data_IF_485866921719
#
_entry.id   IF_485866921719
#
_cell.length_a   1.000
_cell.length_b   1.000
_cell.length_c   1.000
_cell.angle_alpha   90.00
_cell.angle_beta   90.00
_cell.angle_gamma   90.00
#
_symmetry.space_group_name_H-M   'P 1'
#
loop_
_entity.id
_entity.type
_entity.pdbx_description
1 polymer ?
#
# COMPACT_ATOMS: atom_id res chain seq x y z
N UNK A 1 -21.85 2.96 16.96
CA UNK A 1 -21.15 4.09 16.53
C UNK A 1 -21.62 3.68 14.99
N UNK A 2 -22.54 4.17 14.30
CA UNK A 2 -22.37 3.88 12.37
C UNK A 2 -21.87 4.98 11.68
N UNK A 3 -20.46 4.84 10.72
CA UNK A 3 -19.92 5.58 10.28
C UNK A 3 -20.69 6.09 8.88
N UNK A 4 -20.86 7.43 8.49
CA UNK A 4 -20.88 7.95 7.39
C UNK A 4 -20.23 7.25 6.75
N UNK A 5 -20.47 6.62 5.40
CA UNK A 5 -19.60 6.39 4.24
C UNK A 5 -19.81 7.24 3.16
N UNK A 6 -18.28 7.64 2.86
CA UNK A 6 -18.23 9.03 1.88
C UNK A 6 -17.82 8.47 0.55
N UNK A 7 -16.91 7.17 0.29
CA UNK A 7 -17.14 6.39 -0.83
C UNK A 7 -16.49 5.19 -0.73
N UNK A 8 -16.78 4.19 -1.58
CA UNK A 8 -16.72 2.84 -1.40
C UNK A 8 -16.47 2.02 -2.90
N UNK A 9 -15.29 1.38 -2.73
CA UNK A 9 -14.79 0.66 -4.31
C UNK A 9 -14.85 -0.94 -3.85
N UNK A 10 -14.91 -1.62 -5.13
CA UNK A 10 -14.39 -3.34 -5.11
C UNK A 10 -13.31 -3.36 -5.75
N UNK A 11 -12.62 -4.60 -5.32
CA UNK A 11 -12.05 -5.08 -6.48
C UNK A 11 -11.96 -6.74 -6.00
N UNK A 12 -11.68 -7.28 -7.29
CA UNK A 12 -11.98 -8.94 -7.22
C UNK A 12 -10.61 -9.65 -7.44
N UNK A 13 -9.96 -10.47 -6.99
CA UNK A 13 -8.80 -11.11 -7.10
C UNK A 13 -8.86 -13.01 -7.46
N UNK A 14 -8.45 -13.29 -8.59
CA UNK A 14 -8.55 -14.41 -9.03
C UNK A 14 -7.44 -15.09 -8.97
N UNK A 15 -7.25 -16.52 -8.57
CA UNK A 15 -5.75 -17.30 -8.15
C UNK A 15 -4.94 -16.92 -7.05
N UNK A 16 -5.71 -16.13 -6.20
CA UNK A 16 -4.44 -15.50 -4.95
C UNK A 16 -3.32 -14.75 -5.50
N UNK A 17 -2.20 -15.38 -4.95
CA UNK A 17 -1.21 -14.78 -5.06
C UNK A 17 -0.56 -14.74 -6.22
N UNK A 18 -0.70 -15.87 -6.99
CA UNK A 18 -0.40 -15.72 -8.15
C UNK A 18 -1.55 -15.86 -9.27
N UNK A 19 -1.72 -14.70 -10.08
CA UNK A 19 -3.15 -14.61 -10.67
C UNK A 19 -3.11 -13.43 -11.07
N UNK A 20 -4.77 -12.73 -10.64
CA UNK A 20 -4.55 -11.25 -11.13
C UNK A 20 -5.49 -10.75 -10.15
N UNK A 21 -5.36 -9.34 -10.14
CA UNK A 21 -6.66 -8.70 -9.35
C UNK A 21 -7.15 -7.21 -10.41
N UNK A 22 -8.07 -7.01 -10.42
CA UNK A 22 -8.94 -5.68 -10.89
C UNK A 22 -10.35 -5.17 -10.17
N UNK A 23 -10.25 -3.85 -9.70
CA UNK A 23 -11.38 -2.82 -9.67
C UNK A 23 -12.33 -2.88 -10.33
N UNK A 24 -13.62 -2.74 -9.60
CA UNK A 24 -15.12 -3.11 -10.67
C UNK A 24 -14.93 -1.71 -11.63
N UNK A 25 -14.49 -0.95 -11.54
CA UNK A 25 -14.81 0.41 -12.12
C UNK A 25 -13.51 0.03 -13.34
N UNK A 26 -12.70 -1.04 -13.34
CA UNK A 26 -11.02 -1.35 -14.34
C UNK A 26 -10.03 -0.17 -13.96
N UNK A 27 -9.99 0.77 -12.92
CA UNK A 27 -8.70 1.63 -12.86
C UNK A 27 -7.34 0.99 -12.30
N UNK A 28 -7.71 -0.29 -12.00
CA UNK A 28 -6.50 -0.89 -11.59
C UNK A 28 -7.00 -2.41 -11.89
N UNK A 29 -6.34 -2.87 -12.56
CA UNK A 29 -5.43 -3.93 -13.13
C UNK A 29 -4.63 -4.54 -13.05
N UNK A 30 -4.44 -5.88 -12.42
CA UNK A 30 -3.02 -6.30 -12.17
C UNK A 30 -2.65 -7.53 -12.41
N UNK A 31 -1.42 -8.15 -12.86
CA UNK A 31 -1.14 -9.58 -12.94
C UNK A 31 -0.05 -9.62 -11.41
N UNK A 32 -0.50 -10.63 -10.64
CA UNK A 32 -0.05 -11.01 -9.65
C UNK A 32 1.09 -12.49 -9.64
N UNK A 33 2.26 -11.67 -8.81
CA UNK A 33 3.39 -13.09 -8.54
C UNK A 33 3.53 -13.38 -7.40
N UNK A 34 3.84 -14.46 -6.79
CA UNK A 34 4.63 -14.81 -5.64
C UNK A 34 6.39 -14.44 -5.86
N UNK A 35 6.75 -13.59 -4.89
CA UNK A 35 8.22 -13.60 -4.85
C UNK A 35 9.04 -14.52 -4.95
N UNK A 36 9.94 -14.75 -5.37
CA UNK A 36 11.11 -15.95 -5.31
C UNK A 36 11.41 -16.34 -3.65
N UNK A 37 11.60 -15.25 -2.86
CA UNK A 37 11.77 -15.23 -1.50
C UNK A 37 10.47 -15.52 -0.78
N UNK A 38 9.70 -15.82 -1.32
CA UNK A 38 8.40 -16.54 -0.77
C UNK A 38 8.08 -17.97 -1.43
N UNK A 39 9.08 -18.08 -2.14
CA UNK A 39 8.96 -19.55 -2.68
C UNK A 39 8.14 -19.51 -4.25
N UNK A 40 7.77 -18.74 -5.03
CA UNK A 40 7.25 -18.41 -6.21
C UNK A 40 8.41 -18.33 -7.34
N UNK A 41 7.53 -18.49 -8.30
CA UNK A 41 8.10 -18.34 -9.61
C UNK A 41 9.28 -17.03 -9.51
N UNK A 42 8.71 -15.54 -9.12
CA UNK A 42 9.61 -14.41 -9.13
C UNK A 42 8.80 -13.70 -10.70
N UNK A 43 8.11 -13.88 -11.15
CA UNK A 43 7.01 -13.37 -12.31
C UNK A 43 7.13 -12.06 -12.43
N UNK A 44 6.74 -11.51 -13.34
CA UNK A 44 7.07 -9.51 -13.57
C UNK A 44 6.09 -9.22 -12.92
N UNK A 45 4.48 -9.94 -12.30
CA UNK A 45 3.68 -9.33 -11.71
C UNK A 45 3.71 -8.88 -10.49
N UNK A 46 2.90 -7.76 -10.30
CA UNK A 46 3.15 -7.10 -8.69
C UNK A 46 2.72 -8.39 -7.61
N UNK A 47 2.75 -8.14 -6.21
CA UNK A 47 2.41 -9.04 -5.45
C UNK A 47 1.55 -7.77 -4.06
N UNK A 48 0.75 -8.72 -3.73
CA UNK A 48 0.07 -7.90 -2.24
C UNK A 48 0.60 -7.24 -1.81
N UNK A 49 2.22 -7.30 -1.07
CA UNK A 49 2.91 -6.41 -0.50
C UNK A 49 3.30 -5.31 -1.19
N UNK A 50 3.73 -5.09 -2.34
CA UNK A 50 3.84 -4.01 -3.22
C UNK A 50 2.46 -2.95 -3.11
N UNK A 51 1.52 -3.69 -3.49
CA UNK A 51 0.00 -2.95 -3.71
C UNK A 51 -0.45 -2.31 -2.32
N UNK A 52 0.06 -3.41 -1.10
CA UNK A 52 -0.77 -2.55 0.17
C UNK A 52 1.03 -1.27 0.30
N UNK A 53 1.97 -1.30 0.04
CA UNK A 53 3.28 -0.55 -0.22
C UNK A 53 2.83 0.91 -0.95
N UNK A 54 2.16 0.92 -1.82
CA UNK A 54 1.81 1.38 -2.66
C UNK A 54 0.73 2.56 -1.85
N UNK A 55 -0.21 1.60 -2.29
CA UNK A 55 -1.32 2.47 -1.33
C UNK A 55 -1.55 2.99 0.10
N UNK A 56 -0.51 2.41 1.14
CA UNK A 56 -0.10 2.95 2.44
C UNK A 56 0.76 4.83 2.12
N UNK A 57 1.71 4.59 1.38
CA UNK A 57 2.60 5.39 1.02
C UNK A 57 1.43 6.55 0.42
N UNK A 58 0.97 6.75 -0.45
CA UNK A 58 -0.04 7.21 -0.95
C UNK A 58 -1.04 8.24 0.34
N UNK A 59 -1.69 7.13 1.03
CA UNK A 59 -2.85 7.64 1.72
C UNK A 59 -1.93 8.31 3.10
N UNK A 60 -0.35 7.89 3.38
CA UNK A 60 -0.17 8.36 4.66
C UNK A 60 0.31 10.17 3.92
N UNK A 61 1.09 10.33 2.69
CA UNK A 61 1.08 11.41 2.12
C UNK A 61 -0.05 12.39 2.02
N UNK A 62 -1.51 11.70 1.72
CA UNK A 62 -2.42 12.60 1.82
C UNK A 62 -3.13 12.35 2.97
N UNK A 63 -3.22 12.42 4.03
CA UNK A 63 -3.08 12.05 5.66
C UNK A 63 -1.94 13.73 6.26
N UNK A 64 -0.86 13.55 5.44
CA UNK A 64 -0.04 14.64 6.12
C UNK A 64 -0.38 15.91 5.18
N UNK A 65 -0.82 16.05 4.62
CA UNK A 65 -0.76 17.09 3.55
C UNK A 65 -2.37 17.58 4.29
N UNK A 66 -3.50 16.86 4.51
CA UNK A 66 -4.15 17.25 5.15
C UNK A 66 -3.81 18.06 6.54
N UNK A 67 -3.39 17.25 7.59
CA UNK A 67 -2.95 17.75 8.53
C UNK A 67 -2.06 18.99 8.61
N UNK A 68 -1.08 19.51 7.48
CA UNK A 68 -0.44 20.61 7.42
C UNK A 68 -0.80 21.91 7.20
N UNK A 69 -1.79 21.37 6.22
CA UNK A 69 -3.42 22.38 5.59
C UNK A 69 -3.78 22.92 6.65
N UNK A 70 -4.10 22.21 7.62
CA UNK A 70 -5.09 22.50 9.01
C UNK A 70 -4.11 23.69 10.03
N UNK A 71 -3.03 23.17 9.87
CA UNK A 71 -1.66 24.04 10.88
C UNK A 71 -1.17 24.84 9.68
N UNK A 72 -2.12 25.17 8.83
CA UNK A 72 -1.34 25.93 7.60
C UNK A 72 0.03 26.05 7.25
N UNK A 73 0.58 24.93 7.41
CA UNK A 73 1.67 24.51 6.85
C UNK A 73 1.55 24.06 5.53
N UNK A 74 2.84 25.04 5.03
CA UNK A 74 2.77 24.36 2.88
C UNK A 74 3.32 23.06 2.93
N UNK A 75 3.13 21.92 2.34
CA UNK A 75 4.26 20.74 1.87
C UNK A 75 3.94 20.83 0.53
N UNK A 76 5.41 21.18 0.27
CA UNK A 76 5.80 21.02 -1.41
C UNK A 76 5.45 19.48 -2.10
N UNK A 77 5.25 19.86 -3.51
CA UNK A 77 4.69 18.92 -4.68
C UNK A 77 5.89 17.74 -4.37
N UNK A 78 6.87 18.03 -4.14
CA UNK A 78 7.98 17.39 -4.27
C UNK A 78 8.20 16.16 -2.86
N UNK A 79 7.18 16.72 -2.05
CA UNK A 79 6.99 15.90 -0.63
C UNK A 79 6.97 14.49 -0.95
N UNK A 80 7.75 13.06 -0.43
CA UNK A 80 7.54 11.93 -0.77
C UNK A 80 7.04 11.42 0.55
N UNK A 81 6.78 9.82 0.55
CA UNK A 81 6.64 9.01 1.60
C UNK A 81 6.92 7.86 0.90
N UNK A 82 8.13 7.12 1.10
CA UNK A 82 8.50 5.46 0.67
C UNK A 82 8.02 4.86 2.13
N UNK A 83 6.72 3.65 1.51
CA UNK A 83 6.40 2.19 2.66
C UNK A 83 7.80 1.31 2.52
N UNK A 84 8.21 1.00 2.89
CA UNK A 84 8.85 -0.53 3.23
C UNK A 84 8.06 -1.59 3.90
N UNK A 85 7.60 -2.02 3.06
CA UNK A 85 6.45 -3.42 3.33
C UNK A 85 7.16 -5.07 3.79
N UNK A 86 7.90 -5.35 4.48
CA UNK A 86 8.26 -7.01 4.65
C UNK A 86 7.08 -7.81 4.73
N UNK A 87 7.42 -8.90 4.55
CA UNK A 87 6.65 -10.10 4.95
C UNK A 87 6.93 -11.36 5.63
N UNK A 88 6.71 -11.84 6.71
CA UNK A 88 7.76 -13.00 7.15
C UNK A 88 6.79 -13.96 8.05
N UNK A 89 7.40 -15.06 8.77
CA UNK A 89 6.60 -15.99 9.80
C UNK A 89 6.12 -14.93 10.87
N UNK A 90 5.19 -15.39 11.35
CA UNK A 90 4.80 -14.81 12.58
C UNK A 90 5.34 -15.37 13.98
N UNK A 91 6.15 -15.22 14.88
CA UNK A 91 6.84 -15.68 16.20
C UNK A 91 5.61 -16.58 17.01
N UNK A 92 4.72 -16.96 16.72
CA UNK A 92 3.60 -18.66 17.17
C UNK A 92 3.72 -19.39 15.91
N UNK A 93 4.23 -18.86 14.78
CA UNK A 93 4.34 -20.37 13.88
C UNK A 93 3.07 -20.49 13.10
N UNK A 94 2.35 -19.78 13.13
CA UNK A 94 0.55 -20.12 12.72
C UNK A 94 0.44 -19.18 11.54
N UNK A 95 1.26 -18.88 10.93
CA UNK A 95 0.90 -17.47 9.83
C UNK A 95 2.33 -16.61 9.92
N UNK A 96 1.27 -15.22 8.38
CA UNK A 96 2.61 -14.58 8.34
C UNK A 96 2.10 -12.78 8.79
N UNK A 97 2.94 -11.94 9.07
CA UNK A 97 2.91 -10.98 9.25
C UNK A 97 3.24 -9.60 8.50
N UNK A 98 3.34 -8.68 8.53
CA UNK A 98 3.65 -7.46 7.67
C UNK A 98 4.50 -6.85 9.02
N UNK A 99 5.83 -6.44 8.74
CA UNK A 99 6.47 -5.21 8.87
C UNK A 99 6.48 -4.06 8.12
N UNK A 100 6.03 -3.25 8.60
CA UNK A 100 6.32 -1.47 7.85
C UNK A 100 7.09 -0.47 8.31
N UNK A 101 7.49 -0.09 7.52
CA UNK A 101 8.46 0.84 8.08
C UNK A 101 8.41 2.51 7.01
N UNK A 102 7.49 3.26 7.68
CA UNK A 102 7.50 4.74 6.61
C UNK A 102 8.44 5.87 6.68
N UNK A 103 9.41 5.89 5.64
CA UNK A 103 10.32 7.21 5.37
C UNK A 103 9.95 8.26 4.70
N UNK A 104 9.84 9.39 5.55
CA UNK A 104 8.94 10.25 4.92
C UNK A 104 9.97 11.65 4.75
N UNK A 105 9.61 12.06 3.44
CA UNK A 105 10.68 13.57 2.83
C UNK A 105 9.73 14.59 2.72
N UNK A 106 9.94 15.92 3.31
CA UNK A 106 9.33 17.06 3.52
C UNK A 106 10.60 18.29 3.06
N UNK A 107 10.68 17.93 1.52
CA UNK A 107 11.65 19.49 1.47
C UNK A 107 10.81 20.90 1.93
N UNK A 108 11.62 21.78 2.33
CA UNK A 108 11.19 22.83 3.25
C UNK A 108 10.19 23.22 4.11
N UNK A 109 10.30 21.53 4.75
CA UNK A 109 9.21 21.59 6.19
C UNK A 109 10.92 21.70 7.09
N UNK A 110 11.18 22.38 7.52
CA UNK A 110 12.28 22.00 9.19
C UNK A 110 11.20 21.66 10.28
#
# INVERSE_FOLDING_TARGET
FQMAILYTTQSTATGGRTGSAKTADGRLSVVLDTPKELGGSGGEGTNPEQLFASGYAACFLGALKFVAAKEKVSISADSTVTATVGIGPREDGTGFGLDVALAVALPGVE
#
